data_IF_217515459776
#
_entry.id   IF_217515459776
#
_cell.length_a   1.000
_cell.length_b   1.000
_cell.length_c   1.000
_cell.angle_alpha   90.00
_cell.angle_beta   90.00
_cell.angle_gamma   90.00
#
_symmetry.space_group_name_H-M   'P 1'
#
loop_
_entity.id
_entity.type
_entity.pdbx_description
1 polymer ?
#
# COMPACT_ATOMS: atom_id res chain seq x y z
N UNK A 1 23.03 19.94 -8.32
CA UNK A 1 21.63 20.13 -7.51
C UNK A 1 21.23 18.38 -6.78
N UNK A 2 21.51 18.30 -5.58
CA UNK A 2 21.88 16.52 -5.06
C UNK A 2 20.23 16.40 -4.58
N UNK A 3 19.55 15.64 -5.26
CA UNK A 3 18.24 14.83 -4.46
C UNK A 3 18.28 13.64 -3.96
N UNK A 4 18.17 13.67 -2.77
CA UNK A 4 18.20 12.64 -1.94
C UNK A 4 17.33 11.84 -1.95
N UNK A 5 17.17 10.51 -2.56
CA UNK A 5 15.24 9.92 -2.50
C UNK A 5 15.19 9.16 -0.99
N UNK A 6 14.07 9.04 -0.75
CA UNK A 6 13.58 8.55 0.81
C UNK A 6 12.14 7.80 0.46
N UNK A 7 12.36 6.62 0.45
CA UNK A 7 11.20 5.85 0.36
C UNK A 7 10.33 5.22 1.82
N UNK A 8 8.59 6.46 1.85
CA UNK A 8 8.00 5.35 2.90
C UNK A 8 7.72 4.16 3.00
N UNK A 9 7.13 3.90 4.25
CA UNK A 9 7.12 2.02 4.89
C UNK A 9 5.78 1.58 3.32
N UNK A 10 5.22 2.98 2.79
CA UNK A 10 3.99 2.57 2.18
C UNK A 10 4.43 2.20 0.72
N UNK A 11 5.69 2.45 0.72
CA UNK A 11 6.62 2.96 -1.11
C UNK A 11 6.39 3.93 -1.52
N UNK A 12 5.92 4.94 -1.06
CA UNK A 12 6.43 6.35 -1.64
C UNK A 12 7.63 6.87 -1.63
N UNK A 13 7.82 7.08 -2.75
CA UNK A 13 9.25 7.52 -3.35
C UNK A 13 9.46 9.32 -3.22
N UNK A 14 9.71 10.00 -2.51
CA UNK A 14 10.33 11.23 -2.57
C UNK A 14 11.51 11.61 -2.63
N UNK A 15 11.96 12.82 -3.22
CA UNK A 15 12.84 13.24 -3.38
C UNK A 15 13.19 14.54 -2.48
N UNK A 16 13.90 14.84 -1.66
CA UNK A 16 14.43 15.63 -1.11
C UNK A 16 15.72 16.46 -1.55
N UNK A 17 15.02 17.33 -1.87
CA UNK A 17 16.67 18.67 -2.05
C UNK A 17 17.23 18.96 -1.05
N UNK A 18 18.69 18.28 -1.06
CA UNK A 18 19.47 18.84 -0.19
C UNK A 18 19.72 20.06 0.84
N UNK A 19 19.50 20.90 -0.57
CA UNK A 19 19.89 22.19 -0.25
C UNK A 19 18.57 23.05 0.81
N UNK A 20 17.30 22.48 0.21
CA UNK A 20 16.04 23.68 1.10
C UNK A 20 15.34 22.72 1.83
N UNK A 21 15.78 21.36 1.84
CA UNK A 21 14.98 20.85 3.41
C UNK A 21 13.77 20.57 2.74
N UNK A 22 12.94 21.41 1.62
CA UNK A 22 11.59 20.90 1.20
C UNK A 22 11.74 19.60 1.06
N UNK A 23 10.44 19.20 1.22
CA UNK A 23 9.98 17.88 0.69
C UNK A 23 8.86 18.36 -0.65
N UNK A 24 9.56 17.74 -1.75
CA UNK A 24 8.98 17.89 -2.99
C UNK A 24 7.53 16.73 -3.37
N UNK A 25 6.37 16.60 -2.82
CA UNK A 25 5.87 16.08 -2.72
C UNK A 25 5.24 15.79 -4.00
N UNK A 26 5.38 14.90 -4.88
CA UNK A 26 5.18 14.49 -6.26
C UNK A 26 4.54 13.84 -5.82
N UNK A 27 2.92 13.68 -5.99
CA UNK A 27 1.46 13.11 -5.60
C UNK A 27 1.58 11.62 -6.31
N UNK A 28 2.63 10.74 -5.88
CA UNK A 28 2.57 9.14 -6.23
C UNK A 28 1.26 8.82 -5.99
N UNK A 29 0.17 9.37 -5.45
CA UNK A 29 -1.15 9.12 -4.98
C UNK A 29 -2.03 8.88 -7.08
N UNK A 30 -1.43 9.53 -7.55
CA UNK A 30 -2.23 9.91 -8.73
C UNK A 30 -2.34 8.80 -9.53
N UNK A 31 -0.97 7.60 -9.39
CA UNK A 31 -0.63 6.37 -9.56
C UNK A 31 -1.34 4.91 -9.37
N UNK A 32 -1.02 5.38 -8.06
CA UNK A 32 -1.75 4.70 -6.46
C UNK A 32 -3.26 4.74 -6.97
N UNK A 33 -4.54 5.73 -7.62
CA UNK A 33 -5.46 5.84 -7.60
C UNK A 33 -6.01 5.69 -8.96
N UNK A 34 -5.34 5.37 -9.87
CA UNK A 34 -5.28 5.31 -11.57
C UNK A 34 -5.14 4.25 -11.81
N UNK A 35 -4.31 3.19 -10.83
CA UNK A 35 -3.90 2.15 -11.19
C UNK A 35 -5.11 0.72 -10.39
N UNK A 36 -5.83 1.33 -9.16
CA UNK A 36 -6.81 0.79 -8.48
C UNK A 36 -8.23 0.79 -9.17
N UNK A 37 -8.73 1.42 -9.62
CA UNK A 37 -9.80 1.72 -10.55
C UNK A 37 -10.35 0.50 -11.18
N UNK A 38 -10.94 -0.86 -10.72
CA UNK A 38 -12.21 -1.53 -10.94
C UNK A 38 -13.27 -1.12 -11.47
N UNK A 39 -12.87 -0.34 -13.04
CA UNK A 39 -14.12 -0.09 -13.08
C UNK A 39 -13.92 -0.73 -14.95
N UNK A 40 -14.74 -1.45 -15.23
CA UNK A 40 -15.58 -2.69 -15.77
C UNK A 40 -15.08 -2.21 -17.64
N UNK A 41 -14.76 -2.84 -18.50
CA UNK A 41 -14.28 -2.38 -20.22
C UNK A 41 -15.49 -2.98 -20.44
N UNK A 42 -15.74 -1.35 -21.25
CA UNK A 42 -16.50 -1.02 -22.76
C UNK A 42 -16.13 -1.65 -23.50
N UNK A 43 -15.83 -2.31 -24.23
CA UNK A 43 -15.75 -2.92 -26.31
C UNK A 43 -14.93 -1.95 -26.77
N UNK A 44 -13.74 -2.90 -26.87
CA UNK A 44 -13.04 -3.02 -28.50
C UNK A 44 -12.48 -1.65 -29.03
N UNK A 45 -11.61 -1.85 -29.00
CA UNK A 45 -10.56 -0.56 -30.13
C UNK A 45 -8.99 -1.50 -29.53
N UNK A 46 -8.88 -2.33 -30.68
CA UNK A 46 -7.71 -2.38 -31.23
C UNK A 46 -6.77 -1.35 -30.58
N UNK A 47 -5.99 -1.50 -29.26
CA UNK A 47 -5.01 -0.21 -28.94
C UNK A 47 -3.94 -0.74 -29.95
N UNK A 48 -3.96 0.09 -30.53
CA UNK A 48 -2.50 -0.10 -31.70
C UNK A 48 -1.47 -0.36 -30.88
N UNK A 49 -0.50 -1.10 -30.63
CA UNK A 49 0.52 -1.48 -29.86
C UNK A 49 1.56 -0.50 -30.85
N UNK A 50 1.84 0.77 -30.09
CA UNK A 50 3.24 2.00 -30.22
C UNK A 50 4.56 1.46 -30.04
N UNK A 51 5.12 0.62 -31.36
CA UNK A 51 6.62 0.15 -30.94
C UNK A 51 7.07 0.98 -31.15
N UNK A 52 8.47 1.39 -30.69
CA UNK A 52 9.24 2.85 -30.83
C UNK A 52 8.83 4.17 -31.36
N UNK A 53 8.34 4.58 -29.96
CA UNK A 53 7.57 5.80 -30.52
C UNK A 53 8.97 7.02 -30.41
N UNK A 54 8.51 7.72 -31.50
CA UNK A 54 9.06 8.65 -31.53
C UNK A 54 9.15 9.71 -31.07
N UNK A 55 9.55 11.08 -30.63
CA UNK A 55 9.58 11.97 -29.84
C UNK A 55 8.03 13.24 -29.87
N UNK A 56 7.40 12.71 -31.50
CA UNK A 56 6.26 13.41 -32.04
C UNK A 56 5.39 12.64 -31.62
N UNK A 57 5.05 11.34 -31.63
CA UNK A 57 4.25 10.60 -30.92
C UNK A 57 4.47 10.80 -29.35
N UNK A 58 5.04 10.95 -28.66
CA UNK A 58 5.12 10.93 -27.47
C UNK A 58 4.66 12.61 -26.76
N UNK A 59 4.60 13.33 -27.47
CA UNK A 59 3.93 15.06 -27.43
C UNK A 59 2.79 14.75 -27.55
N UNK A 60 2.49 13.85 -28.73
CA UNK A 60 0.82 13.41 -29.06
C UNK A 60 0.15 12.77 -28.02
N UNK A 61 0.85 11.81 -27.42
CA UNK A 61 0.55 11.45 -26.22
C UNK A 61 0.34 11.82 -25.18
N UNK A 62 1.21 12.73 -24.77
CA UNK A 62 1.25 13.81 -23.49
C UNK A 62 0.09 14.79 -23.93
N UNK A 63 -0.25 15.22 -24.88
CA UNK A 63 -1.83 16.28 -25.31
C UNK A 63 -3.01 15.46 -25.09
N UNK A 64 -3.17 14.19 -25.09
CA UNK A 64 -4.36 12.88 -25.29
C UNK A 64 -4.15 12.34 -24.35
N UNK A 65 -3.58 12.13 -23.09
CA UNK A 65 -3.57 11.32 -22.42
C UNK A 65 -3.38 11.72 -20.96
N UNK A 66 -3.59 11.44 -19.67
CA UNK A 66 -2.77 11.98 -18.53
C UNK A 66 -1.82 11.66 -18.11
N UNK A 67 -1.70 10.20 -18.61
CA UNK A 67 -0.45 9.37 -18.00
C UNK A 67 -0.32 8.74 -18.95
N UNK A 68 1.02 8.05 -19.24
CA UNK A 68 0.93 6.61 -19.70
C UNK A 68 2.25 5.99 -19.40
N UNK A 69 2.59 5.18 -19.74
CA UNK A 69 4.26 4.16 -19.40
C UNK A 69 4.76 4.04 -20.46
N UNK A 70 5.95 3.93 -21.00
CA UNK A 70 6.96 3.34 -21.62
C UNK A 70 8.02 2.25 -21.64
N UNK A 71 8.14 1.01 -21.44
CA UNK A 71 9.07 -0.22 -21.41
C UNK A 71 9.70 -0.16 -22.53
N UNK A 72 10.99 -0.49 -22.08
CA UNK A 72 11.78 -1.19 -23.33
C UNK A 72 11.83 -2.70 -22.98
N UNK A 73 11.74 -2.90 -24.14
CA UNK A 73 11.93 -5.51 -24.28
C UNK A 73 12.87 -5.25 -23.98
N UNK A 74 13.65 -6.68 -24.44
CA UNK A 74 15.07 -7.19 -24.29
C UNK A 74 15.83 -6.79 -25.94
N UNK A 75 15.01 -6.64 -26.57
CA UNK A 75 15.27 -6.45 -27.85
C UNK A 75 15.72 -4.67 -27.97
N UNK A 76 15.67 -3.91 -26.86
CA UNK A 76 16.10 -2.80 -26.66
C UNK A 76 14.94 -1.87 -27.23
N UNK A 77 13.80 -2.40 -27.57
CA UNK A 77 12.54 -1.54 -28.56
C UNK A 77 11.68 -0.93 -27.31
N UNK A 78 11.34 -0.04 -27.64
CA UNK A 78 10.22 0.71 -26.63
C UNK A 78 8.54 0.16 -27.16
N UNK A 79 8.60 0.25 -25.86
CA UNK A 79 6.44 -0.49 -26.12
C UNK A 79 5.87 0.57 -25.56
N UNK A 80 4.91 1.26 -25.74
CA UNK A 80 3.81 2.08 -25.30
C UNK A 80 2.66 1.14 -24.01
N UNK A 81 2.16 1.53 -23.23
CA UNK A 81 1.52 0.77 -22.41
C UNK A 81 0.22 2.29 -21.67
N UNK A 82 -0.86 1.74 -22.27
CA UNK A 82 -2.18 3.08 -22.00
C UNK A 82 -2.76 2.40 -20.67
N UNK A 83 -3.24 3.26 -19.75
CA UNK A 83 -3.47 3.44 -18.68
C UNK A 83 -4.54 2.18 -17.78
N UNK A 84 -5.63 1.90 -18.74
CA UNK A 84 -6.26 1.18 -18.47
C UNK A 84 -6.05 -0.37 -18.70
N UNK A 85 -4.98 -0.82 -20.13
CA UNK A 85 -4.06 -2.28 -20.24
C UNK A 85 -3.29 -2.23 -19.50
N UNK A 86 -2.25 -1.58 -18.76
CA UNK A 86 -0.72 -1.29 -18.84
C UNK A 86 -0.62 -2.53 -17.54
N UNK A 87 -1.73 -3.08 -16.79
CA UNK A 87 -1.38 -4.03 -15.68
C UNK A 87 -1.37 -5.23 -16.02
N UNK A 88 -2.42 -5.25 -17.28
CA UNK A 88 -2.65 -7.04 -17.76
C UNK A 88 -1.62 -7.21 -18.54
N UNK A 89 -1.23 -6.10 -19.69
CA UNK A 89 -0.62 -6.24 -20.57
C UNK A 89 1.34 -6.42 -20.35
N UNK A 90 1.33 -5.87 -19.28
CA UNK A 90 2.69 -5.46 -18.84
C UNK A 90 3.07 -6.79 -18.19
N UNK A 91 2.10 -7.75 -16.82
CA UNK A 91 2.35 -8.76 -16.54
C UNK A 91 2.01 -9.67 -17.75
N UNK A 92 1.58 -9.72 -19.07
CA UNK A 92 1.08 -10.88 -19.67
C UNK A 92 2.62 -10.97 -20.54
N UNK A 93 2.97 -9.52 -20.89
CA UNK A 93 5.00 -9.51 -21.45
C UNK A 93 6.04 -9.90 -20.54
N UNK A 94 5.79 -9.57 -19.15
CA UNK A 94 7.03 -10.29 -18.57
C UNK A 94 6.46 -11.63 -18.58
N UNK A 95 5.54 -12.32 -18.14
CA UNK A 95 5.06 -13.46 -18.10
C UNK A 95 5.94 -14.55 -19.76
N UNK A 96 5.71 -13.77 -20.54
CA UNK A 96 6.29 -14.27 -22.01
C UNK A 96 7.45 -13.70 -21.80
N UNK A 97 8.20 -13.12 -21.37
CA UNK A 97 9.83 -12.88 -21.42
C UNK A 97 9.96 -11.68 -22.45
N UNK A 98 9.00 -11.18 -22.81
CA UNK A 98 9.54 -9.81 -23.54
C UNK A 98 10.01 -9.20 -22.98
N UNK A 99 9.81 -8.49 -21.44
CA UNK A 99 10.25 -7.43 -20.52
C UNK A 99 11.02 -8.47 -19.50
N UNK A 100 12.32 -8.08 -19.30
CA UNK A 100 13.22 -8.57 -18.06
C UNK A 100 13.09 -7.45 -16.92
N UNK A 101 13.55 -8.06 -16.18
CA UNK A 101 13.60 -7.27 -14.51
C UNK A 101 14.11 -6.12 -14.72
N UNK A 102 15.50 -5.88 -15.59
CA UNK A 102 16.22 -5.35 -15.76
C UNK A 102 16.11 -4.10 -16.78
N UNK A 103 14.96 -4.37 -17.53
CA UNK A 103 14.94 -3.51 -18.75
C UNK A 103 13.97 -2.30 -17.75
N UNK A 104 14.33 -1.27 -18.65
CA UNK A 104 13.96 0.22 -18.23
C UNK A 104 12.26 0.55 -18.61
N UNK A 105 11.75 0.58 -17.56
CA UNK A 105 10.19 1.57 -17.38
C UNK A 105 9.93 3.58 -17.13
N UNK A 106 10.02 4.05 -18.32
CA UNK A 106 9.49 5.60 -18.01
C UNK A 106 8.06 6.18 -17.89
N UNK A 107 7.71 6.25 -16.82
CA UNK A 107 6.55 6.91 -16.68
C UNK A 107 6.30 8.48 -16.58
N UNK A 108 5.68 8.85 -17.78
CA UNK A 108 4.91 9.92 -17.83
C UNK A 108 3.75 10.39 -17.18
N UNK A 109 3.46 11.81 -16.71
CA UNK A 109 2.72 12.05 -15.74
C UNK A 109 2.16 13.29 -15.43
N UNK A 110 1.29 13.51 -15.99
CA UNK A 110 0.89 15.43 -15.81
C UNK A 110 0.52 15.78 -14.91
N UNK A 111 1.05 16.88 -14.09
CA UNK A 111 0.54 17.68 -12.71
C UNK A 111 -0.34 18.03 -12.59
N UNK A 112 -0.97 18.24 -11.36
CA UNK A 112 -2.23 19.42 -11.18
C UNK A 112 -2.15 20.81 -12.24
N UNK A 113 -0.77 20.72 -12.10
CA UNK A 113 0.00 22.63 -12.91
C UNK A 113 -0.60 22.16 -14.25
N UNK A 114 -0.38 21.11 -15.20
CA UNK A 114 -0.45 20.38 -16.51
C UNK A 114 1.23 20.69 -16.96
N UNK A 115 2.05 20.41 -15.94
CA UNK A 115 3.14 19.98 -16.53
C UNK A 115 3.12 19.01 -16.51
N UNK A 116 4.98 18.35 -17.51
CA UNK A 116 4.86 16.88 -17.54
C UNK A 116 6.48 16.44 -16.69
N UNK A 117 5.88 15.11 -15.90
CA UNK A 117 6.68 15.15 -15.14
C UNK A 117 7.12 13.45 -15.36
N UNK A 118 8.67 13.00 -15.79
CA UNK A 118 9.03 11.76 -15.74
C UNK A 118 9.55 10.90 -15.13
N UNK A 119 9.38 10.02 -14.38
CA UNK A 119 9.91 8.73 -13.85
C UNK A 119 10.28 8.00 -14.26
N UNK A 120 12.32 7.36 -14.27
CA UNK A 120 12.43 6.22 -15.11
C UNK A 120 12.88 5.23 -13.68
N UNK A 121 12.53 3.96 -13.89
CA UNK A 121 13.24 2.77 -13.15
C UNK A 121 13.68 1.26 -13.60
N UNK A 122 13.49 -0.01 -13.10
CA UNK A 122 13.52 -0.66 -13.70
C UNK A 122 11.81 -1.14 -13.39
N UNK A 123 12.19 -2.62 -14.60
CA UNK A 123 10.76 -3.00 -14.83
C UNK A 123 10.24 -4.03 -13.05
N UNK A 124 11.86 -4.19 -12.26
CA UNK A 124 11.79 -5.03 -11.29
C UNK A 124 11.17 -3.77 -10.07
N UNK A 125 11.71 -2.18 -10.10
CA UNK A 125 11.93 -1.78 -9.08
C UNK A 125 10.57 -1.09 -9.17
N UNK A 126 9.56 -0.81 -10.64
CA UNK A 126 8.68 -0.57 -10.76
C UNK A 126 7.84 -1.58 -10.35
N UNK A 127 7.61 -2.95 -10.34
CA UNK A 127 6.99 -4.09 -9.74
C UNK A 127 7.03 -3.76 -8.45
N UNK A 128 7.57 -3.62 -7.36
CA UNK A 128 7.59 -3.45 -6.03
C UNK A 128 6.29 -2.53 -5.87
N UNK A 129 6.10 -1.59 -6.39
CA UNK A 129 4.94 -0.65 -5.80
C UNK A 129 3.65 -0.97 -6.92
N UNK A 130 3.40 -2.20 -7.36
CA UNK A 130 2.41 -2.85 -8.09
C UNK A 130 1.81 -4.15 -7.30
N UNK A 131 0.80 -4.43 -6.53
CA UNK A 131 1.03 -5.98 -6.29
C UNK A 131 1.27 -7.31 -7.13
N UNK A 132 0.63 -6.70 -8.13
CA UNK A 132 0.23 -7.74 -9.41
C UNK A 132 1.48 -8.35 -9.90
N UNK A 133 2.48 -7.23 -9.94
CA UNK A 133 3.02 -7.48 -10.96
C UNK A 133 4.63 -7.56 -9.84
N UNK A 134 4.49 -7.06 -8.52
CA UNK A 134 5.39 -7.66 -7.63
C UNK A 134 5.16 -9.15 -7.56
N UNK A 135 4.06 -9.88 -7.10
CA UNK A 135 4.08 -11.11 -7.38
C UNK A 135 4.40 -12.01 -8.02
N UNK A 136 4.96 -11.62 -9.51
CA UNK A 136 5.73 -12.04 -10.77
C UNK A 136 7.20 -12.73 -10.25
N UNK A 137 7.81 -11.20 -9.51
CA UNK A 137 9.29 -11.24 -8.88
C UNK A 137 9.30 -11.81 -7.57
N UNK A 138 8.48 -11.47 -6.72
CA UNK A 138 8.57 -11.50 -4.98
C UNK A 138 7.22 -11.94 -5.17
N UNK A 139 6.81 -13.30 -4.80
CA UNK A 139 5.21 -14.07 -4.04
C UNK A 139 5.50 -13.64 -2.92
N UNK A 140 5.99 -14.01 -2.23
CA UNK A 140 6.24 -14.38 -0.43
C UNK A 140 5.99 -12.98 0.17
N UNK A 141 7.14 -12.51 -0.02
CA UNK A 141 7.26 -10.62 0.18
C UNK A 141 6.06 -9.94 -0.22
N UNK A 142 5.79 -10.00 -1.24
CA UNK A 142 4.10 -9.33 -2.16
C UNK A 142 3.06 -9.73 -0.74
N UNK A 143 2.80 -11.12 -0.70
CA UNK A 143 1.75 -11.70 0.26
C UNK A 143 1.74 -11.35 1.98
N UNK A 144 3.08 -11.30 1.96
CA UNK A 144 3.35 -11.24 3.60
C UNK A 144 3.31 -9.38 3.34
N UNK A 145 3.32 -8.92 2.83
CA UNK A 145 3.05 -7.03 2.70
C UNK A 145 1.39 -6.68 2.81
N UNK A 146 0.77 -7.48 1.62
CA UNK A 146 -0.71 -7.37 1.72
C UNK A 146 -1.41 -8.06 3.23
N UNK A 147 -1.00 -9.05 3.49
CA UNK A 147 -0.91 -9.60 5.13
C UNK A 147 -1.12 -8.43 5.75
N UNK A 148 0.18 -7.82 6.04
CA UNK A 148 0.45 -6.36 6.83
C UNK A 148 -0.41 -5.63 6.51
N UNK A 149 -0.23 -5.24 5.97
CA UNK A 149 -2.52 -4.41 5.63
C UNK A 149 -3.59 -4.59 5.81
N UNK A 150 -3.51 -5.50 6.00
CA UNK A 150 -5.00 -6.58 5.97
C UNK A 150 -4.83 -6.45 7.54
N UNK A 151 -3.97 -7.42 8.23
CA UNK A 151 -3.95 -7.65 9.61
C UNK A 151 -3.93 -6.44 10.37
N UNK A 152 -3.18 -5.10 9.67
CA UNK A 152 -3.46 -3.80 10.51
C UNK A 152 -4.61 -3.21 10.54
N UNK A 153 -5.60 -3.81 9.31
CA UNK A 153 -6.93 -3.21 9.57
C UNK A 153 -7.43 -4.13 10.44
N UNK A 154 -7.79 -5.48 10.16
CA UNK A 154 -8.73 -5.96 11.17
C UNK A 154 -8.48 -6.16 13.16
N UNK A 155 -6.48 -5.31 13.04
CA UNK A 155 -6.12 -5.26 14.43
C UNK A 155 -6.88 -3.67 14.69
N UNK A 156 -7.17 -2.99 13.82
CA UNK A 156 -7.74 -1.58 14.05
C UNK A 156 -9.22 -1.90 14.28
N UNK A 157 -10.25 -2.85 13.29
CA UNK A 157 -11.26 -2.91 13.48
C UNK A 157 -12.10 -3.57 14.87
N UNK A 158 -10.88 -4.37 15.47
CA UNK A 158 -10.92 -5.25 16.53
C UNK A 158 -10.59 -4.43 18.19
N UNK A 159 -9.99 -4.04 17.70
CA UNK A 159 -9.75 -2.85 18.97
C UNK A 159 -10.62 -1.63 19.42
N UNK A 160 -10.79 -1.13 18.05
CA UNK A 160 -11.73 -0.18 18.28
C UNK A 160 -13.42 -0.59 18.63
N UNK A 161 -13.36 -1.95 18.34
CA UNK A 161 -14.66 -2.91 19.03
C UNK A 161 -14.30 -2.96 20.22
N UNK A 162 -13.24 -3.46 20.90
CA UNK A 162 -13.21 -3.46 22.22
C UNK A 162 -13.60 -2.12 22.98
N UNK A 163 -12.79 -1.36 22.83
CA UNK A 163 -12.74 0.42 23.38
C UNK A 163 -14.40 0.47 23.43
N UNK A 164 -15.37 0.42 22.15
CA UNK A 164 -16.76 0.62 22.15
C UNK A 164 -17.07 -0.06 23.14
N UNK A 165 -16.86 -1.81 23.49
CA UNK A 165 -18.13 -2.45 24.35
C UNK A 165 -17.33 -2.10 26.12
N UNK A 166 -16.14 -1.66 26.30
CA UNK A 166 -15.78 -0.97 27.15
C UNK A 166 -16.47 0.19 27.75
N UNK A 167 -16.85 0.81 26.50
CA UNK A 167 -17.54 2.51 26.70
C UNK A 167 -19.14 2.05 26.78
N UNK A 168 -19.41 1.42 26.07
CA UNK A 168 -20.57 0.70 26.17
C UNK A 168 -21.31 0.51 27.74
N UNK A 169 -20.13 -0.20 28.45
CA UNK A 169 -20.23 -0.89 29.90
C UNK A 169 -20.24 0.41 31.18
N UNK A 170 -19.46 1.39 30.49
CA UNK A 170 -19.33 2.41 31.37
C UNK A 170 -20.55 3.53 31.03
N UNK A 171 -20.90 3.79 30.07
CA UNK A 171 -21.91 5.07 29.63
C UNK A 171 -22.25 4.41 28.43
N UNK A 172 -24.02 4.67 28.27
CA UNK A 172 -23.82 4.18 27.04
C UNK A 172 -24.21 5.41 26.08
N UNK A 173 -24.00 6.54 26.33
CA UNK A 173 -23.84 8.17 25.78
C UNK A 173 -23.30 8.06 25.31
N UNK A 174 -21.55 7.48 26.02
CA UNK A 174 -20.33 7.79 25.51
C UNK A 174 -19.87 6.77 24.44
N UNK A 175 -20.64 5.90 24.16
CA UNK A 175 -20.14 4.88 23.59
C UNK A 175 -20.95 5.05 22.19
N UNK A 176 -22.45 5.64 22.08
CA UNK A 176 -22.90 6.54 20.96
C UNK A 176 -22.11 7.32 20.12
N UNK A 177 -21.44 8.40 20.82
CA UNK A 177 -20.82 9.70 20.65
C UNK A 177 -19.06 8.65 19.79
N UNK A 178 -18.47 7.60 20.82
CA UNK A 178 -17.82 7.71 19.81
C UNK A 178 -18.20 6.81 18.87
N UNK A 179 -19.18 6.07 18.60
CA UNK A 179 -19.59 5.13 17.31
C UNK A 179 -19.77 6.58 15.89
N UNK A 180 -20.08 7.97 16.31
CA UNK A 180 -20.44 9.03 15.33
C UNK A 180 -18.64 9.32 15.06
N UNK A 181 -17.79 9.48 16.20
CA UNK A 181 -16.44 10.08 15.82
C UNK A 181 -15.70 8.98 15.31
N UNK A 182 -16.51 7.45 14.86
CA UNK A 182 -15.48 6.21 13.88
C UNK A 182 -16.20 6.67 12.70
N UNK A 183 -17.54 6.90 12.60
CA UNK A 183 -18.08 6.57 11.54
C UNK A 183 -17.87 8.41 10.55
N UNK A 184 -17.28 8.75 11.11
CA UNK A 184 -17.16 10.16 10.27
C UNK A 184 -15.60 10.21 9.56
N UNK A 185 -15.01 8.90 10.39
CA UNK A 185 -13.82 8.53 9.05
C UNK A 185 -13.69 8.08 8.38
N UNK A 186 -14.85 7.17 8.02
CA UNK A 186 -15.38 6.32 6.56
C UNK A 186 -15.50 7.39 5.73
N UNK A 187 -16.09 8.43 6.28
CA UNK A 187 -15.87 9.73 4.79
C UNK A 187 -14.56 10.57 4.22
N UNK A 188 -14.76 9.70 3.04
CA UNK A 188 -13.58 10.02 2.02
C UNK A 188 -13.14 11.44 1.88
N UNK A 189 -11.94 11.76 1.92
CA UNK A 189 -11.59 13.17 2.00
C UNK A 189 -11.50 13.96 2.91
N UNK A 190 -12.73 13.80 3.64
CA UNK A 190 -13.04 15.36 4.81
C UNK A 190 -13.07 13.74 6.39
N UNK A 191 -13.30 13.03 6.05
CA UNK A 191 -13.49 12.25 7.39
C UNK A 191 -12.64 12.86 8.37
N UNK A 192 -11.55 12.71 8.35
CA UNK A 192 -10.06 13.41 9.22
C UNK A 192 -10.14 14.64 9.80
N UNK A 193 -10.59 15.50 9.06
CA UNK A 193 -10.62 16.72 9.66
C UNK A 193 -11.89 16.84 10.63
N UNK A 194 -13.07 16.29 9.84
CA UNK A 194 -14.42 15.96 10.50
C UNK A 194 -14.40 15.70 12.01
N UNK A 195 -13.72 14.60 12.00
CA UNK A 195 -13.35 13.75 13.10
C UNK A 195 -12.77 14.42 13.96
N UNK A 196 -11.66 15.55 13.74
CA UNK A 196 -10.85 16.55 14.71
C UNK A 196 -12.08 17.26 14.99
N UNK A 197 -12.44 17.96 13.97
CA UNK A 197 -13.58 18.94 14.71
C UNK A 197 -14.89 18.34 15.35
N UNK A 198 -15.18 17.44 15.20
CA UNK A 198 -16.29 16.62 16.26
C UNK A 198 -15.59 16.14 17.58
N UNK A 199 -14.52 15.63 17.48
CA UNK A 199 -13.83 15.59 18.88
C UNK A 199 -13.53 16.52 19.67
N UNK A 200 -13.30 17.57 19.17
CA UNK A 200 -13.21 18.77 19.70
C UNK A 200 -13.87 19.36 20.58
N UNK A 201 -15.52 19.37 19.54
CA UNK A 201 -16.77 20.10 20.28
C UNK A 201 -17.57 18.43 21.33
N UNK A 202 -17.33 17.37 21.30
CA UNK A 202 -17.56 16.08 22.05
C UNK A 202 -16.60 16.15 23.40
N UNK A 203 -15.27 17.06 22.99
CA UNK A 203 -14.29 17.11 24.31
C UNK A 203 -14.73 18.03 25.45
N UNK A 204 -15.51 19.28 24.79
CA UNK A 204 -15.86 19.93 25.46
C UNK A 204 -17.45 19.66 26.10
N UNK A 205 -17.85 18.46 25.85
CA UNK A 205 -18.92 18.14 26.31
C UNK A 205 -19.07 17.25 27.53
N UNK A 206 -18.04 16.26 27.32
CA UNK A 206 -17.73 14.62 28.12
C UNK A 206 -16.60 14.72 28.49
N UNK A 207 -15.44 15.51 29.09
CA UNK A 207 -14.39 15.59 29.47
C UNK A 207 -13.25 14.42 28.74
N UNK A 208 -13.58 13.56 27.80
CA UNK A 208 -12.92 12.83 27.22
C UNK A 208 -12.45 13.52 25.70
N UNK A 209 -11.28 12.97 25.62
CA UNK A 209 -11.27 13.46 24.42
C UNK A 209 -11.18 11.94 22.98
N UNK A 210 -12.15 11.23 22.20
CA UNK A 210 -12.49 10.79 21.71
C UNK A 210 -11.13 10.61 20.42
N UNK A 211 -11.00 11.73 19.64
CA UNK A 211 -9.88 11.65 18.72
C UNK A 211 -8.60 10.96 19.50
N UNK A 212 -7.92 11.31 20.32
CA UNK A 212 -7.10 10.38 21.33
C UNK A 212 -7.50 8.96 21.67
N UNK A 213 -8.39 8.82 21.39
CA UNK A 213 -9.04 7.64 21.88
C UNK A 213 -8.66 6.76 21.13
N UNK A 214 -9.69 7.24 19.73
CA UNK A 214 -9.47 6.36 18.93
C UNK A 214 -8.81 6.15 18.21
N UNK A 215 -7.50 7.13 17.54
CA UNK A 215 -5.94 7.60 17.64
C UNK A 215 -5.12 5.92 17.97
N UNK A 216 -5.50 6.37 19.50
CA UNK A 216 -4.35 5.42 20.76
C UNK A 216 -4.80 3.45 19.98
N UNK A 217 -6.37 3.37 20.23
CA UNK A 217 -7.23 2.15 19.59
C UNK A 217 -6.83 2.18 18.12
N UNK A 218 -6.62 2.99 17.31
CA UNK A 218 -5.92 2.44 15.82
C UNK A 218 -4.50 1.88 15.72
N UNK A 219 -3.91 2.68 16.61
CA UNK A 219 -2.32 2.32 16.15
C UNK A 219 -1.92 1.22 17.46
N UNK A 220 -2.65 0.71 18.65
CA UNK A 220 -2.38 -0.46 18.88
C UNK A 220 -3.04 -1.41 18.36
N UNK A 221 -4.49 -1.12 17.96
CA UNK A 221 -5.09 -2.18 17.15
C UNK A 221 -4.04 -2.61 15.48
N UNK A 222 -3.55 -1.78 14.88
CA UNK A 222 -2.56 -1.66 13.80
C UNK A 222 -1.22 -2.65 14.41
N UNK A 223 -0.55 -2.24 15.47
CA UNK A 223 0.19 -2.70 15.90
C UNK A 223 0.46 -4.05 16.37
N UNK A 224 -0.45 -4.70 16.82
CA UNK A 224 -1.05 -6.07 17.39
C UNK A 224 -1.40 -6.64 15.96
N UNK A 225 -2.03 -6.00 15.21
CA UNK A 225 -2.94 -6.64 13.80
C UNK A 225 -1.33 -7.26 13.11
N UNK A 226 -0.83 -6.01 12.62
CA UNK A 226 0.09 -6.24 11.88
C UNK A 226 1.38 -6.96 11.38
N UNK A 227 1.80 -7.82 12.38
CA UNK A 227 2.77 -8.62 13.13
C UNK A 227 1.89 -10.32 12.49
N UNK A 228 0.56 -10.61 13.14
CA UNK A 228 0.00 -12.21 13.22
C UNK A 228 -0.13 -11.89 11.27
N UNK A 229 -0.95 -10.56 10.67
CA UNK A 229 -1.22 -10.58 9.09
C UNK A 229 -0.06 -10.84 8.25
N UNK A 230 1.37 -10.13 8.73
CA UNK A 230 2.59 -10.38 7.72
C UNK A 230 2.44 -11.92 7.91
N UNK A 231 2.79 -12.32 8.85
CA UNK A 231 2.91 -14.02 9.16
C UNK A 231 1.73 -14.63 8.41
N UNK A 232 0.90 -14.97 8.73
CA UNK A 232 0.07 -15.22 7.63
C UNK A 232 0.09 -15.45 6.32
N UNK A 233 0.26 -13.70 5.97
CA UNK A 233 0.82 -13.54 4.39
C UNK A 233 1.59 -14.30 4.24
N UNK A 234 2.82 -14.00 4.57
CA UNK A 234 3.74 -14.65 4.36
C UNK A 234 3.62 -16.64 3.95
N UNK A 235 3.12 -16.91 5.29
CA UNK A 235 2.78 -18.31 4.80
C UNK A 235 1.82 -18.39 3.65
N UNK A 236 1.10 -18.31 3.47
CA UNK A 236 0.32 -17.44 2.28
C UNK A 236 1.16 -18.12 0.95
N UNK A 237 1.77 -17.03 1.34
CA UNK A 237 2.93 -16.54 -0.20
C UNK A 237 4.06 -18.13 -0.12
N UNK A 238 4.25 -18.45 0.81
CA UNK A 238 5.30 -19.81 0.93
C UNK A 238 4.27 -20.85 0.05
N UNK A 239 3.49 -20.91 0.75
CA UNK A 239 2.83 -22.15 0.16
C UNK A 239 2.04 -22.48 -1.01
N UNK A 240 1.75 -21.13 -1.36
CA UNK A 240 1.56 -20.74 -3.28
C UNK A 240 2.30 -20.39 -4.10
N UNK A 241 3.78 -20.45 -3.58
CA UNK A 241 5.22 -20.29 -4.23
C UNK A 241 5.16 -20.67 -5.80
N UNK A 242 4.85 -21.99 -5.83
CA UNK A 242 4.81 -22.90 -6.63
C UNK A 242 3.81 -23.45 -8.06
N UNK A 243 2.58 -22.99 -7.30
CA UNK A 243 1.35 -22.30 -7.82
C UNK A 243 1.43 -21.02 -8.90
N UNK A 244 2.00 -19.98 -8.09
CA UNK A 244 2.03 -18.51 -9.03
C UNK A 244 2.82 -18.08 -10.09
N UNK A 245 2.47 -17.40 -10.92
CA UNK A 245 3.03 -17.21 -12.17
C UNK A 245 4.44 -16.55 -11.59
N UNK A 246 5.40 -16.69 -12.17
CA UNK A 246 6.39 -15.77 -12.19
C UNK A 246 6.81 -15.59 -13.11
N UNK A 247 7.94 -14.33 -13.40
CA UNK A 247 8.30 -13.91 -14.39
C UNK A 247 10.10 -14.84 -14.89
N UNK A 248 10.45 -15.23 -16.04
CA UNK A 248 10.96 -15.99 -16.54
C UNK A 248 12.56 -15.75 -15.68
N UNK A 249 12.64 -14.83 -15.51
CA UNK A 249 14.33 -14.22 -15.11
C UNK A 249 13.85 -13.41 -13.60
N UNK A 250 12.85 -14.31 -12.85
CA UNK A 250 12.66 -14.18 -11.44
C UNK A 250 13.69 -14.68 -10.25
N UNK A 251 14.67 -13.80 -10.03
CA UNK A 251 15.81 -14.46 -8.90
C UNK A 251 14.55 -15.06 -8.18
N UNK A 252 15.28 -16.61 -7.37
CA UNK A 252 14.87 -16.94 -6.31
C UNK A 252 14.84 -16.32 -5.25
N UNK A 253 13.88 -16.27 -4.50
CA UNK A 253 13.78 -15.57 -3.63
C UNK A 253 14.36 -15.96 -2.60
N UNK A 254 15.40 -15.11 -1.91
CA UNK A 254 16.49 -15.33 -0.86
C UNK A 254 15.73 -16.10 0.45
N UNK A 255 16.20 -17.22 1.59
CA UNK A 255 15.61 -17.53 2.60
C UNK A 255 15.88 -16.74 3.54
N UNK A 256 16.36 -15.59 3.42
CA UNK A 256 15.89 -14.69 4.35
C UNK A 256 14.97 -13.53 4.45
N UNK A 257 13.99 -13.73 3.31
CA UNK A 257 12.97 -13.28 2.87
C UNK A 257 11.65 -14.17 4.22
N UNK A 258 12.08 -15.13 4.24
CA UNK A 258 10.92 -16.37 4.66
C UNK A 258 11.34 -16.10 6.03
N UNK A 259 12.53 -15.95 6.62
CA UNK A 259 12.43 -15.53 8.14
C UNK A 259 12.15 -14.17 8.42
N UNK A 260 12.11 -12.68 7.55
CA UNK A 260 11.87 -11.27 7.64
C UNK A 260 10.09 -11.68 7.94
N UNK A 261 9.50 -12.36 6.65
CA UNK A 261 8.58 -12.42 6.78
C UNK A 261 7.23 -13.22 7.44
N UNK A 262 7.85 -14.39 8.04
CA UNK A 262 7.04 -15.33 8.88
C UNK A 262 7.98 -15.26 10.12
N UNK A 263 9.14 -15.50 10.19
CA UNK A 263 9.62 -16.33 11.51
C UNK A 263 9.34 -15.15 12.48
N UNK A 264 9.94 -13.83 12.09
CA UNK A 264 10.50 -12.85 12.78
C UNK A 264 8.96 -12.14 13.07
N UNK A 265 8.13 -11.53 12.22
CA UNK A 265 6.23 -11.48 12.82
C UNK A 265 6.03 -12.40 13.84
N UNK A 266 6.10 -13.53 13.45
CA UNK A 266 5.45 -14.90 14.87
C UNK A 266 6.10 -14.54 15.83
N UNK A 267 7.35 -14.80 15.86
CA UNK A 267 7.95 -14.60 17.28
C UNK A 267 7.96 -13.85 18.02
N UNK A 268 7.86 -11.86 17.57
CA UNK A 268 7.99 -10.86 18.08
C UNK A 268 6.58 -10.31 18.14
N UNK A 269 5.36 -11.08 17.76
CA UNK A 269 3.77 -10.95 17.50
C UNK A 269 3.44 -11.64 18.76
N UNK A 270 4.02 -12.89 19.13
CA UNK A 270 3.68 -14.14 20.41
C UNK A 270 4.61 -13.41 21.24
N UNK A 271 5.61 -12.82 21.39
CA UNK A 271 6.61 -11.90 22.34
C UNK A 271 5.79 -11.05 22.61
N UNK A 272 5.17 -9.85 22.04
CA UNK A 272 3.92 -8.85 22.03
C UNK A 272 2.54 -9.54 22.83
N UNK A 273 1.93 -10.65 22.55
CA UNK A 273 0.93 -10.99 22.62
C UNK A 273 1.29 -11.83 24.19
N UNK A 274 1.96 -12.29 24.28
CA UNK A 274 2.83 -13.08 25.86
C UNK A 274 2.63 -11.47 26.75
N UNK A 275 3.88 -10.67 26.58
CA UNK A 275 3.73 -9.51 27.29
C UNK A 275 2.32 -8.40 27.74
N UNK A 276 1.31 -8.72 27.11
CA UNK A 276 0.02 -8.25 26.77
C UNK A 276 -0.43 -9.02 28.13
N UNK A 277 -0.43 -10.16 27.89
CA UNK A 277 -1.65 -11.11 28.96
C UNK A 277 -0.68 -10.68 30.59
N UNK A 278 0.97 -11.49 29.95
CA UNK A 278 1.25 -10.98 31.17
C UNK A 278 1.49 -9.72 32.47
N UNK A 279 1.87 -8.46 31.14
CA UNK A 279 2.28 -7.21 31.96
C UNK A 279 1.16 -6.65 32.20
N UNK A 280 -0.08 -6.98 31.24
CA UNK A 280 -1.34 -5.60 31.53
C UNK A 280 -2.91 -6.63 32.01
N UNK A 281 -2.58 -7.58 31.95
CA UNK A 281 -3.73 -8.60 32.58
C UNK A 281 -3.30 -9.21 33.41
N UNK A 282 -3.11 -8.65 34.92
CA UNK A 282 -2.94 -9.81 36.12
C UNK A 282 -3.75 -10.89 36.43
N UNK A 283 -4.74 -9.68 36.59
CA UNK A 283 -6.42 -10.62 36.70
C UNK A 283 -6.32 -11.98 35.58
N UNK A 284 -5.93 -11.56 34.57
CA UNK A 284 -5.98 -13.08 33.40
C UNK A 284 -5.42 -14.15 34.49
N UNK A 285 -3.87 -14.00 34.95
CA UNK A 285 -3.21 -14.87 35.66
C UNK A 285 -3.99 -15.33 36.76
N UNK A 286 -4.43 -14.45 37.83
CA UNK A 286 -5.15 -14.96 38.97
C UNK A 286 -5.99 -15.88 38.61
N UNK A 287 -7.00 -15.64 37.18
CA UNK A 287 -7.84 -16.85 37.08
C UNK A 287 -7.84 -17.61 36.40
N UNK A 288 -6.28 -17.70 36.06
CA UNK A 288 -5.73 -19.16 35.19
C UNK A 288 -4.79 -19.75 36.25
N UNK A 289 -4.24 -19.18 37.65
CA UNK A 289 -4.48 -20.38 38.68
C UNK A 289 -5.24 -20.52 39.80
#
# INVERSE_FOLDING_TARGET
MSLKRITTPEGDVYFIDSVSGQRVKTKMDVIKTAADSNTVPLVGTVSEKILNPDEEQIETLKKTKKWFAIAQNNNGEKIVYQVETFRDEMEKNILEGIHSANNQVDIYTKNDKGEWTKVSSTITQFSRSHFKLGVLYRPVWSHAVSGLKWGALIGVVIKLFDTFLLLLKVEEGMAFLFLIAIGVCFIPRVGIGLMVVISLILSRLSKVNFFFMALAGALIGAIIGCLPGMAAGGIIGLVRRDNLPKAKDAEPEENHIVIKSVILPLIFGLLIIWFYIFVFNPWLIEALS
#
